data_IF_542404356108
#
_entry.id   IF_542404356108
#
_cell.length_a   1.000
_cell.length_b   1.000
_cell.length_c   1.000
_cell.angle_alpha   90.00
_cell.angle_beta   90.00
_cell.angle_gamma   90.00
#
_symmetry.space_group_name_H-M   'P 1'
#
loop_
_entity.id
_entity.type
_entity.pdbx_description
1 polymer ?
#
# COMPACT_ATOMS: atom_id res chain seq x y z
N UNK A 1 -1.77 15.40 -1.79
CA UNK A 1 -0.42 15.47 -2.73
C UNK A 1 0.28 14.24 -2.74
N UNK A 2 1.01 13.64 -3.78
CA UNK A 2 2.04 12.74 -3.51
C UNK A 2 3.46 12.83 -3.39
N UNK A 3 3.89 14.37 -3.02
CA UNK A 3 4.89 15.12 -2.69
C UNK A 3 6.39 14.49 -3.80
N UNK A 4 5.77 14.39 -5.47
CA UNK A 4 6.74 13.85 -5.95
C UNK A 4 6.59 15.35 -7.41
N UNK A 5 7.89 15.26 -7.66
CA UNK A 5 7.85 16.29 -8.64
C UNK A 5 7.52 16.49 -9.50
N UNK A 6 6.56 17.30 -10.28
CA UNK A 6 6.08 17.22 -11.59
C UNK A 6 6.29 16.52 -13.31
N UNK A 7 7.62 16.51 -13.03
CA UNK A 7 8.52 15.34 -14.34
C UNK A 7 8.24 14.15 -13.89
N UNK A 8 8.55 14.18 -12.40
CA UNK A 8 8.05 12.12 -12.11
C UNK A 8 6.81 11.90 -12.54
N UNK A 9 5.55 12.75 -11.90
CA UNK A 9 4.21 12.04 -12.28
C UNK A 9 3.91 12.34 -14.05
N UNK A 10 4.84 13.05 -14.65
CA UNK A 10 4.27 13.41 -16.07
C UNK A 10 5.09 11.70 -16.81
N UNK A 11 6.31 11.25 -16.25
CA UNK A 11 7.13 10.29 -17.10
C UNK A 11 6.11 9.12 -16.14
N UNK A 12 5.94 8.63 -15.26
CA UNK A 12 4.98 7.96 -14.43
C UNK A 12 3.38 7.66 -15.16
N UNK A 13 2.64 9.13 -15.76
CA UNK A 13 1.50 9.03 -16.16
C UNK A 13 1.76 8.54 -17.56
N UNK A 14 2.95 8.67 -18.97
CA UNK A 14 3.25 7.89 -19.84
C UNK A 14 3.52 6.70 -19.58
N UNK A 15 3.97 5.76 -18.66
CA UNK A 15 4.24 4.66 -18.35
C UNK A 15 2.93 3.82 -18.38
N UNK A 16 2.29 4.17 -17.14
CA UNK A 16 0.71 3.78 -16.97
C UNK A 16 0.19 4.12 -18.07
N UNK A 17 -0.11 5.26 -19.07
CA UNK A 17 -0.57 4.76 -20.27
C UNK A 17 0.04 3.73 -21.73
N UNK A 18 1.26 3.86 -22.04
CA UNK A 18 1.85 2.85 -22.66
C UNK A 18 1.41 0.95 -22.17
N UNK A 19 0.87 1.11 -20.73
CA UNK A 19 0.88 -0.04 -19.92
C UNK A 19 -0.54 0.09 -19.84
N UNK A 20 -1.55 0.92 -20.71
CA UNK A 20 -3.13 0.84 -20.44
C UNK A 20 -3.75 0.68 -19.23
N UNK A 21 -3.13 1.03 -18.41
CA UNK A 21 -3.12 1.28 -16.97
C UNK A 21 -4.72 2.25 -16.59
N UNK A 22 -3.99 3.51 -17.68
CA UNK A 22 -4.72 4.77 -17.96
C UNK A 22 -4.81 5.32 -19.20
N UNK A 23 -5.85 5.61 -19.38
CA UNK A 23 -6.35 6.30 -21.13
C UNK A 23 -6.64 7.91 -20.62
N UNK A 24 -5.83 8.39 -21.53
CA UNK A 24 -5.88 9.88 -21.53
C UNK A 24 -5.75 10.61 -19.65
N UNK A 25 -6.87 10.79 -18.99
CA UNK A 25 -6.53 11.11 -17.26
C UNK A 25 -7.68 9.93 -16.40
N UNK A 26 -7.92 8.75 -17.34
CA UNK A 26 -8.81 7.86 -16.43
C UNK A 26 -8.47 6.96 -16.67
N UNK A 27 -8.45 6.30 -15.46
CA UNK A 27 -7.83 5.03 -14.40
C UNK A 27 -8.65 3.75 -15.25
N UNK A 28 -8.27 2.78 -15.80
CA UNK A 28 -8.77 1.75 -16.80
C UNK A 28 -8.94 0.71 -15.07
N UNK A 29 -9.91 0.70 -14.23
CA UNK A 29 -10.03 -0.13 -13.08
C UNK A 29 -9.32 -1.54 -12.82
N UNK A 30 -10.03 -2.48 -13.98
CA UNK A 30 -9.79 -3.89 -14.55
C UNK A 30 -8.26 -3.92 -14.74
N UNK A 31 -7.53 -3.25 -15.28
CA UNK A 31 -6.43 -3.40 -15.44
C UNK A 31 -5.61 -2.98 -14.22
N UNK A 32 -5.45 -1.48 -14.09
CA UNK A 32 -5.10 -1.13 -12.72
C UNK A 32 -4.93 -2.09 -11.74
N UNK A 33 -6.26 -3.00 -11.37
CA UNK A 33 -6.48 -4.02 -10.58
C UNK A 33 -5.75 -5.39 -10.66
N UNK A 34 -5.48 -5.73 -12.08
CA UNK A 34 -4.66 -7.08 -11.96
C UNK A 34 -3.34 -6.65 -12.36
N UNK A 35 -2.99 -5.67 -12.09
CA UNK A 35 -1.28 -4.88 -12.23
C UNK A 35 -1.19 -5.08 -10.11
N UNK A 36 -2.36 -4.25 -9.74
CA UNK A 36 -1.86 -4.09 -8.23
C UNK A 36 -1.69 -5.39 -7.59
N UNK A 37 -2.92 -6.35 -7.73
CA UNK A 37 -2.88 -7.86 -7.23
C UNK A 37 -2.17 -8.84 -7.28
N UNK A 38 -1.45 -9.15 -8.52
CA UNK A 38 -0.54 -9.93 -9.40
C UNK A 38 0.51 -9.26 -9.86
N UNK A 39 0.79 -8.30 -10.11
CA UNK A 39 2.24 -7.44 -10.53
C UNK A 39 2.66 -6.48 -9.76
N UNK A 40 2.48 -5.55 -8.82
CA UNK A 40 3.02 -4.87 -7.68
C UNK A 40 4.07 -5.51 -6.58
N UNK A 41 3.13 -6.60 -5.78
CA UNK A 41 4.18 -7.80 -5.52
C UNK A 41 5.65 -8.41 -5.70
N UNK A 42 5.46 -8.85 -6.95
CA UNK A 42 6.56 -9.06 -8.04
C UNK A 42 7.42 -8.21 -8.39
N UNK A 43 7.07 -7.02 -8.40
CA UNK A 43 8.40 -5.64 -8.99
C UNK A 43 8.83 -5.15 -7.84
N UNK A 44 7.72 -5.18 -6.99
CA UNK A 44 8.42 -4.43 -5.26
C UNK A 44 8.00 -5.66 -4.53
N UNK A 45 9.04 -6.47 -4.60
CA UNK A 45 8.88 -7.09 -2.72
C UNK A 45 9.04 -6.65 -1.88
N UNK A 46 8.75 -6.94 -0.77
CA UNK A 46 9.02 -6.15 0.30
C UNK A 46 8.66 -7.38 1.54
N UNK A 47 9.93 -7.11 2.40
CA UNK A 47 9.97 -8.10 3.65
C UNK A 47 10.03 -7.36 4.70
N UNK A 48 9.81 -7.57 5.79
CA UNK A 48 9.76 -6.93 7.41
C UNK A 48 11.33 -6.70 7.69
N UNK A 49 11.20 -5.44 8.04
CA UNK A 49 12.84 -5.14 8.50
C UNK A 49 13.01 -5.24 9.73
N UNK A 50 13.85 -4.43 10.88
CA UNK A 50 14.26 -4.08 11.75
C UNK A 50 12.55 -3.03 12.66
N UNK A 51 12.71 -3.53 14.07
CA UNK A 51 12.00 -2.49 14.43
C UNK A 51 12.04 -1.00 14.43
N UNK A 52 10.84 0.13 13.93
CA UNK A 52 11.39 1.09 14.04
C UNK A 52 9.91 2.30 14.13
N UNK A 53 9.95 2.82 14.35
CA UNK A 53 8.56 3.97 14.71
C UNK A 53 8.15 4.39 13.07
N UNK A 54 7.02 4.60 12.80
CA UNK A 54 6.41 5.43 12.35
C UNK A 54 5.03 5.29 11.82
N UNK A 55 4.41 5.16 10.16
CA UNK A 55 3.18 5.30 10.15
C UNK A 55 2.54 3.97 9.96
N UNK A 56 1.71 3.11 10.69
CA UNK A 56 1.35 1.61 10.66
C UNK A 56 0.61 1.89 9.17
N UNK A 57 0.97 -0.12 8.61
CA UNK A 57 0.64 -0.38 7.05
C UNK A 57 0.49 -2.05 7.64
N UNK A 58 0.19 -2.17 6.28
CA UNK A 58 0.06 -3.76 6.05
C UNK A 58 -1.43 -4.01 7.24
N UNK A 59 -1.02 -5.25 8.01
CA UNK A 59 -2.52 -5.42 8.73
C UNK A 59 -2.54 -4.67 9.81
N UNK A 60 -1.24 -3.79 10.39
CA UNK A 60 -1.33 -2.66 11.42
C UNK A 60 -1.92 -1.58 11.06
N UNK A 61 -2.53 -0.99 9.72
CA UNK A 61 -2.99 -0.01 9.28
C UNK A 61 -4.62 0.28 9.80
N UNK A 62 -5.21 1.46 10.13
CA UNK A 62 -6.27 1.55 10.53
C UNK A 62 -7.58 1.22 10.35
N UNK A 63 -7.63 1.12 8.64
CA UNK A 63 -8.66 0.51 8.27
C UNK A 63 -9.08 -0.96 7.81
N UNK A 64 -7.55 -1.56 8.04
CA UNK A 64 -7.86 -3.02 8.07
C UNK A 64 -7.62 -3.97 9.93
N UNK A 65 -8.17 -3.00 10.77
CA UNK A 65 -8.75 -3.92 12.13
C UNK A 65 -9.58 -4.72 12.26
N UNK A 66 -10.84 -4.73 11.54
CA UNK A 66 -11.79 -5.94 11.89
C UNK A 66 -10.79 -7.47 11.03
N UNK A 67 -9.76 -7.55 10.55
CA UNK A 67 -8.95 -8.99 10.06
C UNK A 67 -8.36 -8.99 11.22
N UNK A 68 -7.79 -7.95 11.78
CA UNK A 68 -6.71 -8.42 13.13
C UNK A 68 -7.87 -8.60 14.21
N UNK A 69 -8.85 -8.53 14.48
CA UNK A 69 -10.16 -8.99 15.16
C UNK A 69 -10.39 -10.12 14.79
N UNK A 70 -10.92 -10.84 13.96
CA UNK A 70 -11.26 -11.96 13.02
C UNK A 70 -9.92 -13.06 13.47
N UNK A 71 -8.70 -12.82 13.50
CA UNK A 71 -7.33 -13.53 13.80
C UNK A 71 -7.23 -13.72 15.39
N UNK A 72 -7.50 -13.13 16.24
CA UNK A 72 -7.36 -13.25 17.50
C UNK A 72 -6.41 -12.31 18.09
N UNK A 73 -6.28 -11.16 17.40
CA UNK A 73 -5.04 -9.85 18.00
C UNK A 73 -4.01 -9.79 16.66
N UNK A 74 -3.24 -8.80 17.28
CA UNK A 74 -2.29 -8.30 16.22
C UNK A 74 -0.84 -9.20 16.78
N UNK A 75 -0.78 -10.20 15.92
CA UNK A 75 0.55 -10.79 15.96
C UNK A 75 1.68 -10.02 15.60
N UNK A 76 1.80 -9.62 14.75
CA UNK A 76 3.19 -8.30 14.65
C UNK A 76 2.27 -7.09 13.91
N UNK A 77 3.06 -6.06 14.46
CA UNK A 77 2.95 -4.83 14.13
C UNK A 77 3.50 -4.48 13.22
N UNK A 78 3.16 -3.95 12.17
CA UNK A 78 4.36 -3.33 11.16
C UNK A 78 3.99 -1.74 10.69
N UNK A 79 4.98 -0.98 10.08
CA UNK A 79 4.87 0.77 10.11
C UNK A 79 5.88 0.77 8.84
N UNK A 80 5.51 2.11 8.03
CA UNK A 80 6.67 2.73 6.98
C UNK A 80 7.18 3.94 8.32
N UNK A 81 8.69 3.59 8.52
CA UNK A 81 9.69 4.61 8.93
C UNK A 81 9.55 5.73 8.84
N UNK A 82 9.02 6.64 9.93
CA UNK A 82 8.39 7.96 9.53
C UNK A 82 8.99 8.59 11.32
N UNK A 83 9.34 9.85 10.88
CA UNK A 83 9.97 11.06 12.30
C UNK A 83 8.50 10.90 12.60
N UNK A 84 7.65 11.03 11.96
CA UNK A 84 6.08 12.02 12.73
C UNK A 84 5.03 11.36 13.12
N UNK A 85 5.11 9.94 13.44
CA UNK A 85 4.41 8.77 14.32
C UNK A 85 5.22 7.82 15.28
N UNK A 86 4.56 7.42 16.13
CA UNK A 86 5.21 7.11 17.67
C UNK A 86 4.67 5.84 16.97
N UNK A 87 3.89 4.61 16.46
CA UNK A 87 3.56 3.08 16.29
C UNK A 87 5.49 2.45 16.57
N UNK A 88 5.37 1.81 17.38
CA UNK A 88 6.42 1.02 17.20
C UNK A 88 6.34 -0.45 16.12
N UNK A 89 6.88 -0.91 15.51
CA UNK A 89 6.59 -2.21 14.26
C UNK A 89 7.50 -2.33 13.58
N UNK A 90 7.91 -3.20 13.14
CA UNK A 90 8.73 -3.69 12.02
C UNK A 90 8.56 -3.09 11.05
N UNK A 91 9.95 -2.59 10.32
CA UNK A 91 9.51 -2.03 9.02
C UNK A 91 9.47 -2.39 7.82
N UNK A 92 8.33 -1.90 6.84
CA UNK A 92 8.33 -2.03 5.42
C UNK A 92 8.84 -1.08 4.87
N UNK A 93 9.51 -1.26 3.99
CA UNK A 93 10.12 -0.59 2.87
C UNK A 93 9.01 0.26 2.39
N UNK A 94 8.59 1.46 2.29
CA UNK A 94 7.60 2.62 1.28
C UNK A 94 7.65 2.10 0.17
N UNK A 95 7.17 1.99 -0.97
CA UNK A 95 6.74 1.81 -2.45
C UNK A 95 7.74 3.46 -2.71
N UNK A 96 7.51 4.72 -2.32
CA UNK A 96 8.22 5.60 -2.61
C UNK A 96 8.78 6.27 -1.21
N UNK A 97 9.74 7.41 -0.83
CA UNK A 97 10.50 8.14 0.28
C UNK A 97 9.20 8.48 1.06
N UNK A 98 7.78 9.71 0.50
CA UNK A 98 6.80 10.08 0.63
C UNK A 98 6.03 9.59 0.98
N UNK A 99 5.67 8.29 1.00
CA UNK A 99 4.34 7.79 1.04
C UNK A 99 4.32 7.99 2.28
N UNK A 100 4.74 7.68 3.52
CA UNK A 100 3.66 7.58 4.68
C UNK A 100 2.92 8.51 5.19
N UNK A 101 4.13 10.11 4.68
CA UNK A 101 3.29 11.23 4.85
C UNK A 101 2.55 12.04 3.86
N UNK A 102 2.37 11.02 2.59
CA UNK A 102 0.95 11.46 1.38
C UNK A 102 -0.29 10.45 1.96
N UNK A 103 0.27 8.93 2.85
CA UNK A 103 -0.89 8.62 3.36
C UNK A 103 -1.94 9.27 4.02
N UNK A 104 -1.28 9.86 4.95
CA UNK A 104 -1.91 10.65 6.06
C UNK A 104 -2.68 11.28 5.73
N UNK A 105 -2.67 11.69 4.27
CA UNK A 105 -3.20 12.97 4.00
C UNK A 105 -4.50 12.75 2.97
N UNK A 106 -4.89 11.49 2.60
CA UNK A 106 -5.91 10.59 1.78
C UNK A 106 -6.45 9.48 2.57
N UNK A 107 -7.32 9.27 3.38
CA UNK A 107 -7.89 7.48 3.80
C UNK A 107 -7.75 6.46 2.98
N UNK A 108 -8.46 7.48 1.89
CA UNK A 108 -8.43 5.78 0.61
C UNK A 108 -7.14 5.39 -0.49
N UNK A 109 -5.95 6.31 -0.52
CA UNK A 109 -4.74 6.30 -1.05
C UNK A 109 -4.09 5.66 0.32
N UNK A 110 -4.14 5.89 1.34
CA UNK A 110 -3.24 4.74 2.50
C UNK A 110 -3.97 3.54 2.62
N UNK A 111 -5.18 3.37 2.23
CA UNK A 111 -6.05 2.25 2.46
C UNK A 111 -5.36 1.30 1.32
N UNK A 112 -5.22 1.64 0.13
CA UNK A 112 -4.58 1.19 -1.05
C UNK A 112 -3.39 0.34 -1.09
N UNK A 113 -2.35 1.68 0.10
CA UNK A 113 -0.86 1.23 -0.06
C UNK A 113 -0.38 0.50 1.17
N UNK A 114 -1.10 0.76 2.15
CA UNK A 114 -1.50 -1.02 3.57
C UNK A 114 -1.92 -2.05 2.59
N UNK A 115 -2.96 -2.27 2.03
CA UNK A 115 -3.34 -3.69 1.24
C UNK A 115 -2.58 -3.97 0.64
N UNK A 116 -1.69 -3.20 -0.32
CA UNK A 116 -0.61 -3.56 -0.98
C UNK A 116 0.42 -3.82 -0.28
N UNK A 117 0.42 -3.48 0.82
CA UNK A 117 1.93 -3.83 1.65
C UNK A 117 1.23 -5.42 2.44
N UNK A 118 0.04 -6.13 2.71
CA UNK A 118 -0.48 -7.03 2.84
C UNK A 118 -0.43 -8.01 1.49
N UNK A 119 -0.39 -7.99 0.38
CA UNK A 119 0.49 -8.57 -0.79
C UNK A 119 1.88 -8.94 -0.43
N UNK A 120 2.70 -7.34 -0.08
CA UNK A 120 3.64 -7.59 -0.68
C UNK A 120 4.58 -8.49 0.95
N UNK A 121 4.22 -8.66 2.05
CA UNK A 121 4.53 -8.83 3.54
C UNK A 121 3.85 -10.03 3.99
N UNK A 122 2.23 -9.60 3.87
CA UNK A 122 1.71 -10.71 4.73
C UNK A 122 1.73 -12.20 4.14
N UNK A 123 0.72 -12.58 5.49
CA UNK A 123 0.33 -14.01 5.53
C UNK A 123 -0.98 -14.25 4.72
N UNK A 124 -0.95 -15.57 4.25
CA UNK A 124 -2.05 -15.95 3.54
C UNK A 124 -3.61 -15.44 3.78
N UNK A 125 -3.82 -15.20 5.02
CA UNK A 125 -5.01 -14.64 5.84
C UNK A 125 -5.17 -13.48 5.39
N UNK A 126 -3.45 -12.38 5.75
CA UNK A 126 -3.65 -10.99 5.30
C UNK A 126 -3.66 -10.73 3.75
N UNK A 127 -2.80 -11.46 3.06
CA UNK A 127 -3.14 -11.57 1.17
C UNK A 127 -4.49 -11.38 1.38
N UNK A 128 -5.10 -12.12 0.94
CA UNK A 128 -6.71 -12.70 1.14
C UNK A 128 -7.71 -11.54 1.45
N UNK A 129 -7.37 -10.96 2.72
CA UNK A 129 -7.74 -9.21 2.95
C UNK A 129 -7.64 -8.29 2.52
N UNK A 130 -6.19 -8.17 2.04
CA UNK A 130 -5.66 -6.94 1.20
C UNK A 130 -6.21 -6.99 -0.47
N UNK A 131 -6.32 -8.16 -1.20
CA UNK A 131 -6.76 -8.61 -1.94
C UNK A 131 -8.65 -7.96 -2.24
N UNK A 132 -9.04 -8.35 -1.03
CA UNK A 132 -10.51 -8.39 -1.28
C UNK A 132 -10.80 -6.75 -1.25
N UNK A 133 -10.18 -5.89 -0.19
CA UNK A 133 -10.02 -4.68 -0.26
C UNK A 133 -9.89 -3.68 -1.28
N UNK A 134 -8.46 -4.16 -2.15
CA UNK A 134 -8.41 -3.56 -3.36
C UNK A 134 -9.42 -3.83 -3.98
N UNK A 135 -10.13 -5.22 -4.43
CA UNK A 135 -11.21 -5.42 -5.34
C UNK A 135 -12.60 -4.68 -5.21
N UNK A 136 -12.78 -4.03 -3.81
CA UNK A 136 -13.73 -3.21 -3.09
C UNK A 136 -13.64 -2.12 -3.77
N UNK A 137 -12.51 -1.41 -3.75
CA UNK A 137 -12.31 -0.25 -4.16
C UNK A 137 -11.79 0.03 -6.02
N UNK A 138 -11.40 -0.58 -5.98
CA UNK A 138 -11.53 -0.59 -7.55
C UNK A 138 -12.43 -1.53 -8.53
N UNK A 139 -13.67 -1.21 -8.39
CA UNK A 139 -14.72 -1.95 -9.02
C UNK A 139 -14.65 -2.24 -10.64
#
# INVERSE_FOLDING_TARGET
>A
ELLLPQGEIAKALRRLNMARLVIGKKVVHRFAREFLLHGVPFVFPAEPGSIAYGVPTAISAPMHQRVVLAGGGVEHTYVWPSLSDKMKGQSIEPLYPYLPDAALKDECFYGIMSALDMLRTGRTRERAAGQRYIEEILK
#
